data_IF_767408585652
#
_entry.id   IF_767408585652
#
_cell.length_a   1.000
_cell.length_b   1.000
_cell.length_c   1.000
_cell.angle_alpha   90.00
_cell.angle_beta   90.00
_cell.angle_gamma   90.00
#
_symmetry.space_group_name_H-M   'P 1'
#
loop_
_entity.id
_entity.type
_entity.pdbx_description
1 polymer ?
#
# COMPACT_ATOMS: atom_id res chain seq x y z
N UNK A 1 34.90 -10.08 25.92
CA UNK A 1 33.64 -9.20 25.87
C UNK A 1 32.75 -9.41 24.92
N UNK A 2 31.42 -9.88 25.46
CA UNK A 2 30.33 -9.76 24.68
C UNK A 2 29.81 -8.25 24.84
N UNK A 3 29.38 -7.33 23.86
CA UNK A 3 28.76 -6.34 23.96
C UNK A 3 27.15 -7.08 23.69
N UNK A 4 26.40 -7.10 24.48
CA UNK A 4 24.93 -7.13 23.98
C UNK A 4 24.61 -5.64 23.69
N UNK A 5 24.52 -5.89 22.11
CA UNK A 5 23.84 -4.80 21.35
C UNK A 5 22.17 -4.94 21.41
N UNK A 6 21.65 -3.62 22.08
CA UNK A 6 20.60 -3.51 22.72
C UNK A 6 19.81 -3.60 21.86
N UNK A 7 18.51 -4.17 21.31
CA UNK A 7 17.45 -4.64 20.61
C UNK A 7 16.60 -3.36 21.13
N UNK A 8 16.41 -2.37 19.73
CA UNK A 8 15.48 -1.27 19.83
C UNK A 8 14.34 -1.97 19.56
N UNK A 9 13.77 -1.84 20.14
CA UNK A 9 12.22 -2.55 20.48
C UNK A 9 11.44 -2.21 19.00
N UNK A 10 11.04 -2.81 18.25
CA UNK A 10 10.38 -2.05 16.80
C UNK A 10 8.99 -2.00 17.13
N UNK A 11 8.49 -0.74 17.79
CA UNK A 11 7.40 -0.05 17.64
C UNK A 11 6.49 -0.44 17.27
N UNK A 12 5.39 -1.50 17.64
CA UNK A 12 4.43 -2.39 17.22
C UNK A 12 3.31 -1.32 16.22
N UNK A 13 3.00 -1.58 14.74
CA UNK A 13 2.25 -0.80 14.10
C UNK A 13 1.26 0.06 14.62
N UNK A 14 0.76 -0.80 15.86
CA UNK A 14 -0.25 -0.57 16.44
C UNK A 14 -0.02 1.18 17.77
N UNK A 15 0.73 0.44 18.50
CA UNK A 15 1.70 1.61 19.05
C UNK A 15 2.46 2.71 18.03
N UNK A 16 2.43 2.50 16.89
CA UNK A 16 2.72 3.83 15.87
C UNK A 16 1.60 4.76 15.38
N UNK A 17 0.12 3.92 15.19
CA UNK A 17 -0.70 4.71 15.16
C UNK A 17 -1.41 5.63 16.19
N UNK A 18 -1.41 4.58 17.41
CA UNK A 18 -1.73 5.07 18.44
C UNK A 18 -0.54 6.68 18.79
N UNK A 19 0.52 6.88 18.85
CA UNK A 19 1.77 7.99 18.45
C UNK A 19 1.37 9.00 17.60
N UNK A 20 1.15 8.31 16.39
CA UNK A 20 0.73 9.94 15.67
C UNK A 20 -0.66 10.15 15.74
N UNK A 21 -1.61 9.33 16.33
CA UNK A 21 -3.28 9.83 16.44
C UNK A 21 -3.52 10.83 17.81
N UNK A 22 -2.10 10.78 18.68
CA UNK A 22 -2.16 11.40 20.03
C UNK A 22 -1.35 12.78 19.64
N UNK A 23 -0.35 12.72 18.39
CA UNK A 23 0.61 13.93 18.06
C UNK A 23 -0.89 14.59 17.60
N UNK A 24 -1.17 14.05 16.48
CA UNK A 24 -2.69 14.89 15.92
C UNK A 24 -3.11 16.13 16.92
N UNK A 25 -3.57 15.08 17.70
CA UNK A 25 -4.57 15.59 18.71
C UNK A 25 -3.83 16.61 19.97
N UNK A 26 -2.83 16.68 19.85
CA UNK A 26 -2.05 17.73 20.40
C UNK A 26 -1.91 19.05 20.02
N UNK A 27 -1.86 18.69 18.36
CA UNK A 27 -1.57 20.05 16.88
C UNK A 27 -3.05 20.75 17.29
N UNK A 28 -4.11 19.71 17.74
CA UNK A 28 -5.47 20.24 17.09
C UNK A 28 -5.77 21.08 18.39
N UNK A 29 -5.73 20.32 19.63
CA UNK A 29 -5.65 21.08 21.05
C UNK A 29 -4.98 22.65 20.63
N UNK A 30 -3.59 22.77 20.38
CA UNK A 30 -2.99 23.85 20.54
C UNK A 30 -3.66 24.78 19.45
N UNK A 31 -3.71 24.57 18.20
CA UNK A 31 -4.61 25.41 17.51
C UNK A 31 -6.13 26.04 18.13
N UNK A 32 -6.61 25.36 18.33
CA UNK A 32 -8.27 25.62 19.58
C UNK A 32 -7.65 26.88 20.69
N UNK A 33 -6.88 26.53 21.06
CA UNK A 33 -6.07 27.68 22.12
C UNK A 33 -5.40 28.82 21.42
N UNK A 34 -4.75 28.25 20.40
CA UNK A 34 -4.32 29.52 19.79
C UNK A 34 -5.30 30.69 19.23
N UNK A 35 -6.76 29.63 18.46
CA UNK A 35 -8.04 30.81 18.23
C UNK A 35 -8.82 31.43 19.28
N UNK A 36 -8.45 30.42 20.40
CA UNK A 36 -9.16 31.39 21.61
C UNK A 36 -8.00 32.91 21.85
N UNK A 37 -6.91 32.76 22.10
CA UNK A 37 -6.30 33.70 22.70
C UNK A 37 -6.80 34.91 21.13
N UNK A 38 -6.59 34.20 20.01
CA UNK A 38 -6.67 35.40 19.26
C UNK A 38 -8.48 36.09 19.13
N UNK A 39 -9.39 35.31 19.20
CA UNK A 39 -10.92 35.75 19.46
C UNK A 39 -10.25 36.89 20.66
N UNK A 40 -10.20 36.54 22.19
CA UNK A 40 -9.75 37.23 23.02
C UNK A 40 -9.18 38.53 22.84
N UNK A 41 -7.84 38.50 22.16
CA UNK A 41 -7.25 39.97 21.57
C UNK A 41 -7.89 40.51 21.18
N UNK A 42 -8.32 40.01 19.97
CA UNK A 42 -9.07 40.70 18.62
C UNK A 42 -10.57 41.14 19.14
N UNK A 43 -11.49 40.90 20.48
CA UNK A 43 -12.22 41.13 20.76
C UNK A 43 -12.14 42.28 21.48
N UNK A 44 -11.14 42.65 22.38
CA UNK A 44 -10.31 43.87 22.95
C UNK A 44 -10.06 44.68 22.08
N UNK A 45 -9.25 44.12 21.38
CA UNK A 45 -8.87 45.30 19.85
C UNK A 45 -10.34 46.02 18.57
N UNK A 46 -11.06 44.96 19.03
CA UNK A 46 -12.65 45.75 18.38
C UNK A 46 -13.22 46.74 19.34
N UNK A 47 -13.40 46.04 20.36
CA UNK A 47 -13.80 47.00 21.66
C UNK A 47 -12.90 48.76 21.97
N UNK A 48 -11.49 48.45 22.20
CA UNK A 48 -10.52 49.73 21.73
C UNK A 48 -11.23 50.79 20.44
N UNK A 49 -11.10 50.20 19.23
CA UNK A 49 -11.09 50.44 18.06
C UNK A 49 -12.28 51.69 17.93
N UNK A 50 -13.42 51.24 18.64
CA UNK A 50 -15.24 51.90 18.77
C UNK A 50 -14.71 52.87 19.79
N UNK A 51 -14.08 52.57 21.12
CA UNK A 51 -14.31 53.38 22.52
C UNK A 51 -12.84 54.42 21.69
N UNK A 52 -11.86 54.13 21.63
CA UNK A 52 -10.95 55.25 21.55
C UNK A 52 -10.68 55.59 20.43
N UNK A 53 -10.48 55.14 19.40
CA UNK A 53 -10.87 55.70 17.65
C UNK A 53 -12.14 56.18 17.42
N UNK A 54 -12.77 55.49 17.80
CA UNK A 54 -13.91 56.21 17.36
C UNK A 54 -14.14 55.23 16.02
N UNK A 55 -14.23 54.63 15.82
CA UNK A 55 -14.29 53.46 14.24
C UNK A 55 -15.45 53.27 14.35
N UNK A 56 -16.46 53.92 13.10
CA UNK A 56 -17.53 53.08 12.86
C UNK A 56 -18.91 53.33 14.01
N UNK A 57 -18.38 54.02 15.07
CA UNK A 57 -19.76 55.05 16.34
C UNK A 57 -21.15 54.77 15.51
N UNK A 58 -21.26 55.48 14.78
CA UNK A 58 -22.45 55.57 13.93
C UNK A 58 -23.28 54.51 13.19
N UNK A 59 -22.22 52.93 13.20
CA UNK A 59 -22.47 52.05 12.32
C UNK A 59 -23.40 51.01 13.37
N UNK A 60 -24.90 50.35 13.02
CA UNK A 60 -25.41 49.99 13.95
C UNK A 60 -25.91 48.78 13.38
N UNK A 61 -26.19 47.83 13.82
CA UNK A 61 -27.09 46.43 12.97
C UNK A 61 -27.76 45.49 13.77
N UNK A 62 -29.21 45.61 13.51
CA UNK A 62 -30.18 45.19 14.65
C UNK A 62 -30.36 46.08 15.63
N UNK A 63 -29.34 47.61 16.16
CA UNK A 63 -29.76 48.33 17.27
C UNK A 63 -28.43 47.71 18.13
N UNK A 64 -27.62 47.19 17.64
CA UNK A 64 -26.24 46.72 18.61
C UNK A 64 -25.49 47.68 17.42
N UNK A 65 -24.14 47.90 17.99
CA UNK A 65 -22.89 48.58 17.39
C UNK A 65 -21.73 47.32 16.54
N UNK A 66 -21.67 48.07 15.86
CA UNK A 66 -20.94 46.75 14.72
C UNK A 66 -19.44 45.89 15.49
N UNK A 67 -19.25 46.69 16.67
CA UNK A 67 -17.97 45.74 17.04
C UNK A 67 -18.72 44.42 18.31
N UNK A 68 -20.20 44.52 18.70
CA UNK A 68 -20.61 43.89 19.26
C UNK A 68 -21.36 42.54 17.79
N UNK A 69 -21.75 43.17 16.94
CA UNK A 69 -21.99 41.97 15.90
C UNK A 69 -20.74 41.08 15.17
N UNK A 70 -19.54 42.08 15.63
CA UNK A 70 -18.33 41.20 14.96
C UNK A 70 -17.88 40.46 15.87
N UNK A 71 -17.96 41.00 17.40
CA UNK A 71 -17.68 39.97 18.44
C UNK A 71 -18.48 38.70 18.61
N UNK A 72 -19.77 38.73 18.50
CA UNK A 72 -20.83 37.67 18.85
C UNK A 72 -20.72 36.64 16.61
N UNK A 73 -20.29 36.93 15.62
CA UNK A 73 -20.55 36.81 14.37
C UNK A 73 -18.85 35.72 14.90
N UNK A 74 -17.94 36.63 15.85
CA UNK A 74 -16.76 35.69 15.82
C UNK A 74 -16.79 34.31 16.98
N UNK A 75 -17.65 34.66 17.86
CA UNK A 75 -17.86 33.91 18.66
C UNK A 75 -18.14 32.47 18.54
N UNK A 76 -19.11 32.75 17.61
CA UNK A 76 -20.00 31.77 16.77
C UNK A 76 -18.92 30.91 16.15
N UNK A 77 -18.01 31.19 15.57
CA UNK A 77 -17.11 30.56 14.99
C UNK A 77 -16.09 29.21 15.25
N UNK A 78 -15.86 30.32 16.87
CA UNK A 78 -15.30 30.03 17.70
C UNK A 78 -16.36 29.23 18.23
N UNK A 79 -16.95 29.08 18.65
CA UNK A 79 -17.88 27.80 19.20
C UNK A 79 -17.98 26.49 18.21
N UNK A 80 -17.98 26.83 16.68
CA UNK A 80 -18.22 25.66 16.00
C UNK A 80 -16.64 24.88 15.95
N UNK A 81 -15.75 25.69 15.86
CA UNK A 81 -14.44 25.37 16.03
C UNK A 81 -14.23 24.19 17.32
N UNK A 82 -14.79 24.62 18.20
CA UNK A 82 -14.91 24.00 19.42
C UNK A 82 -15.75 23.24 19.76
N UNK A 83 -16.79 22.81 19.52
CA UNK A 83 -17.77 22.08 19.13
C UNK A 83 -16.83 20.64 18.25
N UNK A 84 -16.21 21.16 17.07
CA UNK A 84 -15.69 20.04 16.02
C UNK A 84 -14.29 19.34 16.67
N UNK A 85 -13.60 20.36 17.73
CA UNK A 85 -12.38 19.95 18.12
C UNK A 85 -12.63 18.79 19.42
N UNK A 86 -13.77 18.84 19.91
CA UNK A 86 -14.08 18.54 21.32
C UNK A 86 -15.36 17.19 21.58
N UNK A 87 -16.77 18.08 20.84
CA UNK A 87 -17.69 17.27 21.04
C UNK A 87 -17.81 15.87 19.96
N UNK A 88 -17.78 16.29 18.87
CA UNK A 88 -17.18 15.13 17.61
C UNK A 88 -16.24 13.69 17.65
N UNK A 89 -15.53 14.52 18.61
CA UNK A 89 -14.39 13.38 19.17
C UNK A 89 -14.28 12.38 20.03
N UNK A 90 -15.30 12.96 21.17
CA UNK A 90 -16.46 12.28 22.14
C UNK A 90 -17.05 11.26 21.87
N UNK A 91 -17.90 11.22 20.83
CA UNK A 91 -18.64 10.46 20.28
C UNK A 91 -17.99 9.47 19.46
N UNK A 92 -17.10 9.31 18.62
CA UNK A 92 -16.91 8.63 17.33
C UNK A 92 -15.19 8.61 17.80
N UNK A 93 -14.68 8.72 18.41
CA UNK A 93 -12.98 9.28 19.11
C UNK A 93 -11.91 7.58 18.28
N UNK A 94 -10.72 7.78 18.63
CA UNK A 94 -10.01 6.37 17.90
C UNK A 94 -10.18 4.94 19.09
N UNK A 95 -10.17 5.43 20.38
CA UNK A 95 -10.97 4.36 21.34
C UNK A 95 -12.40 3.78 20.71
N UNK A 96 -13.35 4.54 20.25
CA UNK A 96 -14.54 4.50 19.85
C UNK A 96 -14.46 3.49 18.32
N UNK A 97 -13.45 3.45 17.66
CA UNK A 97 -13.33 3.13 16.49
C UNK A 97 -12.26 1.62 17.15
N UNK A 98 -11.41 1.82 17.91
CA UNK A 98 -10.94 0.54 18.10
C UNK A 98 -11.74 -0.59 18.78
N UNK A 99 -12.30 -0.05 19.94
CA UNK A 99 -13.62 -1.04 20.56
C UNK A 99 -14.63 -1.41 19.10
N UNK A 100 -15.00 -0.90 18.41
CA UNK A 100 -15.87 -1.32 16.88
C UNK A 100 -15.32 -2.14 16.28
N UNK A 101 -13.90 -1.79 15.80
CA UNK A 101 -13.03 -3.30 14.84
C UNK A 101 -12.84 -4.32 16.18
N UNK A 102 -12.48 -4.08 17.38
CA UNK A 102 -11.98 -5.04 18.38
C UNK A 102 -13.12 -5.98 18.05
N UNK A 103 -14.54 -6.05 18.24
CA UNK A 103 -16.02 -6.44 17.97
C UNK A 103 -16.16 -7.39 16.86
N UNK A 104 -15.59 -6.56 15.55
CA UNK A 104 -16.14 -6.89 14.26
C UNK A 104 -14.91 -8.03 14.16
N UNK A 105 -13.55 -7.85 14.21
CA UNK A 105 -12.54 -9.18 14.41
C UNK A 105 -13.03 -10.06 15.40
N UNK A 106 -13.41 -10.36 16.33
CA UNK A 106 -13.59 -11.23 17.28
C UNK A 106 -14.87 -11.96 16.74
N UNK A 107 -16.01 -11.20 15.78
CA UNK A 107 -17.01 -11.60 15.28
C UNK A 107 -16.35 -12.71 13.82
N UNK A 108 -15.52 -11.93 13.17
CA UNK A 108 -14.88 -12.58 12.19
C UNK A 108 -14.09 -14.14 12.78
N UNK A 109 -13.76 -14.31 13.81
CA UNK A 109 -12.86 -15.02 14.67
C UNK A 109 -14.09 -16.08 14.46
N UNK A 110 -14.52 -15.82 15.21
CA UNK A 110 -15.67 -16.85 15.74
C UNK A 110 -16.12 -17.72 14.59
N UNK A 111 -16.19 -16.86 13.68
CA UNK A 111 -17.74 -17.40 12.12
C UNK A 111 -16.51 -18.24 11.49
N UNK A 112 -14.87 -18.02 11.49
CA UNK A 112 -13.79 -18.70 10.80
C UNK A 112 -13.66 -20.08 11.70
N UNK A 113 -13.60 -19.63 12.90
CA UNK A 113 -13.80 -20.67 13.74
C UNK A 113 -15.01 -22.08 13.58
N UNK A 114 -16.19 -21.72 13.40
CA UNK A 114 -17.27 -22.10 12.98
C UNK A 114 -17.28 -22.86 11.48
N UNK A 115 -16.66 -22.15 10.57
CA UNK A 115 -16.48 -22.34 9.03
C UNK A 115 -15.53 -23.59 9.56
N UNK A 116 -14.17 -23.29 10.06
CA UNK A 116 -13.50 -24.37 10.03
C UNK A 116 -13.88 -25.49 10.98
N UNK A 117 -14.78 -25.52 11.70
CA UNK A 117 -15.61 -26.76 12.36
C UNK A 117 -16.01 -27.57 11.50
N UNK A 118 -17.25 -26.57 10.87
CA UNK A 118 -17.81 -27.34 9.50
C UNK A 118 -17.01 -27.90 8.35
N UNK A 119 -15.65 -27.72 8.07
CA UNK A 119 -14.43 -27.96 7.04
C UNK A 119 -14.24 -29.29 7.91
N UNK A 120 -13.70 -28.98 8.95
CA UNK A 120 -13.01 -30.10 10.04
C UNK A 120 -14.44 -31.28 9.78
N UNK A 121 -16.06 -31.18 9.82
CA UNK A 121 -16.38 -32.62 9.67
C UNK A 121 -17.09 -32.56 8.49
N UNK A 122 -16.92 -32.05 7.32
CA UNK A 122 -17.62 -32.25 5.91
C UNK A 122 -16.03 -32.97 5.38
N UNK A 123 -14.52 -32.99 5.97
CA UNK A 123 -13.59 -33.26 5.07
C UNK A 123 -12.28 -33.35 6.63
N UNK A 124 -12.84 -35.25 7.57
CA UNK A 124 -11.87 -35.21 8.83
C UNK A 124 -10.62 -35.04 7.79
N UNK A 125 -9.25 -34.27 8.41
CA UNK A 125 -8.02 -34.15 8.17
C UNK A 125 -7.48 -35.26 8.49
N UNK A 126 -7.95 -36.94 8.61
CA UNK A 126 -7.58 -38.62 8.67
C UNK A 126 -7.83 -38.23 7.13
N UNK A 127 -9.09 -38.43 6.84
CA UNK A 127 -9.06 -39.06 5.75
C UNK A 127 -8.27 -38.53 4.83
N UNK A 128 -7.99 -36.86 4.67
CA UNK A 128 -7.41 -36.40 3.65
C UNK A 128 -5.98 -36.64 3.55
N UNK A 129 -5.62 -37.26 4.79
CA UNK A 129 -3.95 -37.48 5.16
C UNK A 129 -4.20 -39.22 4.53
N UNK A 130 -4.95 -39.94 4.72
CA UNK A 130 -5.04 -41.12 4.34
C UNK A 130 -5.34 -41.34 3.27
N UNK A 131 -6.11 -40.39 2.30
CA UNK A 131 -6.19 -40.43 0.48
C UNK A 131 -4.76 -39.59 0.24
N UNK A 132 -4.06 -38.79 0.84
CA UNK A 132 -2.76 -38.29 0.50
C UNK A 132 -1.55 -39.71 0.66
N UNK A 133 -1.51 -39.89 1.36
CA UNK A 133 -0.80 -41.66 1.63
C UNK A 133 -1.18 -42.34 0.73
N UNK A 134 -1.80 -42.59 0.22
CA UNK A 134 -2.54 -43.56 -1.04
C UNK A 134 -2.23 -42.93 -1.86
N UNK A 135 -2.37 -41.97 -2.07
CA UNK A 135 -1.80 -40.88 -3.78
C UNK A 135 -0.54 -41.28 -3.43
N UNK A 136 0.39 -41.18 -2.93
CA UNK A 136 1.77 -41.33 -2.56
C UNK A 136 2.17 -42.63 -2.91
N UNK A 137 1.36 -43.47 -2.42
CA UNK A 137 1.97 -45.41 -1.99
C UNK A 137 1.58 -45.52 -3.81
N UNK A 138 0.50 -45.07 -4.78
CA UNK A 138 0.33 -45.33 -6.23
C UNK A 138 1.45 -44.40 -7.19
N UNK A 139 2.14 -43.55 -6.13
CA UNK A 139 2.89 -42.84 -7.27
C UNK A 139 4.59 -43.44 -7.19
N UNK A 140 5.17 -44.03 -6.57
CA UNK A 140 6.24 -44.45 -6.30
C UNK A 140 6.61 -45.33 -7.85
N UNK A 141 7.72 -44.94 -8.26
CA UNK A 141 7.73 -45.51 -9.57
C UNK A 141 8.99 -46.38 -9.61
N UNK A 142 8.07 -47.79 -10.25
CA UNK A 142 9.58 -48.23 -11.05
C UNK A 142 10.42 -47.92 -11.75
N UNK A 143 11.76 -48.09 -11.66
CA UNK A 143 12.86 -47.28 -12.31
C UNK A 143 12.76 -47.60 -14.06
N UNK A 144 12.24 -46.63 -15.02
CA UNK A 144 12.13 -46.99 -16.08
C UNK A 144 13.19 -45.29 -16.62
N UNK A 145 13.93 -45.40 -17.57
CA UNK A 145 14.59 -44.21 -17.66
C UNK A 145 13.30 -43.74 -18.72
N UNK A 146 13.34 -41.94 -18.04
CA UNK A 146 12.34 -41.27 -18.48
C UNK A 146 12.36 -40.48 -19.78
N UNK A 147 11.59 -40.57 -21.14
CA UNK A 147 11.65 -39.47 -22.05
C UNK A 147 11.84 -38.28 -21.22
N UNK A 148 12.02 -37.08 -22.42
CA UNK A 148 11.75 -36.11 -22.48
C UNK A 148 10.57 -35.67 -21.77
N UNK A 149 10.34 -35.05 -20.81
CA UNK A 149 9.29 -34.08 -20.73
C UNK A 149 9.22 -32.95 -21.03
N UNK A 150 8.21 -32.67 -22.34
CA UNK A 150 7.88 -31.02 -23.04
C UNK A 150 6.97 -30.13 -21.70
N UNK A 151 7.93 -29.14 -21.95
CA UNK A 151 7.57 -27.39 -21.01
C UNK A 151 6.58 -27.49 -21.24
N UNK A 152 5.74 -27.63 -19.56
CA UNK A 152 4.55 -27.05 -19.21
C UNK A 152 4.40 -25.57 -19.66
N UNK A 153 2.70 -25.11 -19.97
CA UNK A 153 2.60 -23.94 -20.08
C UNK A 153 2.66 -22.69 -19.11
N UNK A 154 3.46 -22.70 -18.54
CA UNK A 154 4.22 -20.68 -17.47
C UNK A 154 4.27 -20.23 -18.73
N UNK A 155 3.28 -19.08 -18.13
CA UNK A 155 3.61 -17.81 -18.72
C UNK A 155 4.52 -16.78 -17.72
N UNK A 156 5.43 -16.67 -18.16
CA UNK A 156 6.08 -15.81 -17.03
C UNK A 156 6.31 -14.09 -17.63
N UNK A 157 5.33 -13.71 -16.76
CA UNK A 157 4.88 -12.45 -16.90
C UNK A 157 5.91 -10.88 -16.02
N UNK A 158 6.78 -9.88 -16.74
CA UNK A 158 7.17 -8.56 -15.95
C UNK A 158 5.76 -7.63 -16.16
N UNK A 159 5.84 -6.97 -14.70
CA UNK A 159 4.72 -6.24 -14.61
C UNK A 159 5.12 -5.12 -13.76
N UNK A 160 4.61 -3.86 -14.43
CA UNK A 160 5.72 -2.97 -14.25
C UNK A 160 5.18 -0.99 -14.59
N UNK A 161 4.82 -0.41 -13.39
CA UNK A 161 4.80 1.26 -14.31
C UNK A 161 6.06 2.20 -14.10
N UNK A 162 6.53 2.30 -15.54
CA UNK A 162 7.56 3.67 -16.05
C UNK A 162 6.92 4.66 -16.78
N UNK A 163 7.79 5.67 -16.39
CA UNK A 163 7.37 6.65 -16.93
C UNK A 163 8.22 6.79 -18.57
N UNK A 164 7.80 7.99 -19.13
CA UNK A 164 8.37 8.12 -20.65
C UNK A 164 10.13 7.91 -20.88
N UNK A 165 10.60 8.25 -20.20
CA UNK A 165 12.19 7.94 -19.92
C UNK A 165 12.82 6.54 -19.32
N UNK A 166 11.63 5.56 -19.47
CA UNK A 166 11.89 4.87 -18.28
C UNK A 166 12.07 4.38 -17.04
N UNK A 167 11.91 5.81 -15.77
CA UNK A 167 12.05 5.88 -15.03
C UNK A 167 10.99 4.80 -14.36
N UNK A 168 11.61 4.18 -13.47
CA UNK A 168 10.65 3.49 -12.26
C UNK A 168 10.62 4.33 -10.87
N UNK A 169 11.63 4.65 -10.59
CA UNK A 169 11.74 4.72 -8.69
C UNK A 169 12.87 5.94 -8.75
N UNK A 170 12.68 6.62 -7.41
CA UNK A 170 13.79 7.15 -6.84
C UNK A 170 13.95 6.43 -5.35
N UNK A 171 14.74 6.25 -4.62
CA UNK A 171 15.00 6.20 -3.41
C UNK A 171 14.44 5.46 -2.46
N UNK A 172 14.18 4.20 -3.31
CA UNK A 172 12.98 2.74 -3.17
C UNK A 172 11.98 3.20 -2.81
N UNK A 173 11.35 4.92 -3.71
CA UNK A 173 9.51 5.10 -3.65
C UNK A 173 9.02 5.07 -5.34
N UNK A 174 8.07 4.91 -5.90
CA UNK A 174 7.62 5.71 -6.78
C UNK A 174 7.17 7.04 -6.80
N UNK A 175 8.09 7.46 -8.09
CA UNK A 175 8.10 9.36 -8.45
C UNK A 175 6.43 9.58 -8.59
N UNK A 176 5.49 8.90 -8.48
CA UNK A 176 4.18 8.97 -8.49
C UNK A 176 2.76 8.47 -7.89
N UNK A 177 1.73 8.74 -7.67
CA UNK A 177 0.93 8.25 -7.03
C UNK A 177 -0.28 8.11 -8.53
N UNK A 178 -0.34 6.50 -8.84
CA UNK A 178 -1.06 6.12 -9.56
C UNK A 178 -2.61 5.03 -9.07
N UNK A 179 -3.66 5.32 -8.46
CA UNK A 179 -4.58 4.46 -7.55
C UNK A 179 -4.62 3.29 -8.54
N UNK A 180 -4.97 3.65 -9.70
CA UNK A 180 -5.53 2.31 -10.46
C UNK A 180 -4.88 1.44 -10.99
N UNK A 181 -3.55 2.03 -11.52
CA UNK A 181 -2.27 1.11 -11.72
C UNK A 181 -2.00 -0.13 -10.66
N UNK A 182 -2.08 0.42 -9.14
CA UNK A 182 -1.92 -0.15 -8.28
C UNK A 182 -3.24 -0.97 -7.93
N UNK A 183 -4.53 -0.70 -8.26
CA UNK A 183 -5.36 -1.59 -8.82
C UNK A 183 -5.10 -2.83 -9.27
N UNK A 184 -4.90 -2.24 -10.49
CA UNK A 184 -4.82 -3.28 -11.53
C UNK A 184 -3.22 -4.61 -10.98
N UNK A 185 -2.40 -3.46 -10.62
CA UNK A 185 -1.51 -4.85 -10.23
C UNK A 185 -1.90 -5.63 -8.83
N UNK A 186 -2.69 -5.32 -8.14
CA UNK A 186 -3.21 -6.18 -6.97
C UNK A 186 -4.03 -7.03 -7.59
N UNK A 187 -5.12 -7.00 -8.93
CA UNK A 187 -5.76 -7.74 -9.60
C UNK A 187 -5.26 -8.89 -10.21
N UNK A 188 -3.76 -8.40 -10.93
CA UNK A 188 -3.33 -9.54 -12.25
C UNK A 188 -2.25 -10.07 -11.33
N UNK A 189 -1.83 -9.49 -9.84
CA UNK A 189 -0.84 -10.43 -9.26
C UNK A 189 -1.45 -11.75 -8.28
N UNK A 190 -2.52 -11.20 -7.81
CA UNK A 190 -3.11 -12.15 -6.86
C UNK A 190 -3.45 -13.27 -7.07
N UNK A 191 -3.11 -14.39 -5.52
CA UNK A 191 -3.18 -15.71 -6.24
C UNK A 191 -1.87 -16.36 -6.90
N UNK A 192 -0.74 -15.35 -7.39
CA UNK A 192 0.62 -16.02 -8.25
C UNK A 192 1.81 -15.44 -7.24
N UNK A 193 2.91 -15.85 -7.71
CA UNK A 193 3.91 -15.62 -7.33
C UNK A 193 4.72 -14.46 -7.74
N UNK A 194 5.24 -13.87 -6.70
CA UNK A 194 5.46 -12.58 -7.35
C UNK A 194 7.04 -12.42 -6.95
N UNK A 195 8.06 -12.44 -8.07
CA UNK A 195 9.53 -12.58 -8.06
C UNK A 195 10.25 -10.98 -8.03
N UNK A 196 11.32 -10.87 -7.18
CA UNK A 196 10.96 -9.15 -6.91
C UNK A 196 13.19 -9.63 -6.43
N UNK A 197 13.21 -8.46 -6.55
CA UNK A 197 14.93 -8.07 -5.83
C UNK A 197 14.54 -7.82 -4.01
N UNK A 198 15.60 -7.81 -3.25
CA UNK A 198 15.66 -7.65 -1.77
C UNK A 198 15.24 -5.93 -1.60
N UNK A 199 15.39 -4.84 -2.31
CA UNK A 199 15.45 -3.63 -1.88
C UNK A 199 13.77 -3.45 -2.31
N UNK A 200 13.01 -4.07 -3.38
CA UNK A 200 11.52 -3.97 -3.87
C UNK A 200 10.98 -4.26 -2.80
N UNK A 201 11.29 -5.87 -2.22
CA UNK A 201 10.60 -6.07 -1.17
C UNK A 201 10.84 -5.09 0.02
N UNK A 202 11.77 -4.80 0.12
CA UNK A 202 12.06 -3.64 1.18
C UNK A 202 11.29 -2.57 1.53
N UNK A 203 10.93 -2.18 0.27
CA UNK A 203 10.21 -0.51 0.48
C UNK A 203 8.43 -1.22 0.16
N UNK A 204 8.21 -2.77 0.81
CA UNK A 204 6.86 -3.08 0.95
C UNK A 204 6.71 -2.59 2.30
N UNK A 205 5.59 -1.47 3.17
CA UNK A 205 4.96 -1.89 4.48
C UNK A 205 5.23 -2.85 5.37
N UNK A 206 4.15 -3.97 4.31
CA UNK A 206 4.35 -5.37 4.88
C UNK A 206 4.28 -6.37 3.43
N UNK A 207 4.06 -7.70 3.75
CA UNK A 207 3.95 -8.41 2.49
C UNK A 207 2.79 -8.45 2.26
N UNK A 208 1.87 -8.38 0.72
CA UNK A 208 0.80 -8.02 0.08
C UNK A 208 0.42 -9.26 0.65
N UNK A 209 -0.95 -9.26 0.68
CA UNK A 209 -1.84 -10.94 0.78
C UNK A 209 -1.99 -11.80 -0.53
N UNK A 210 -1.84 -12.84 -0.24
CA UNK A 210 -2.54 -13.59 -1.09
C UNK A 210 -1.78 -14.10 -2.41
N UNK A 211 -0.01 -13.40 -2.07
CA UNK A 211 0.47 -13.78 -3.35
C UNK A 211 1.61 -14.50 -2.19
N UNK A 212 2.52 -15.40 -3.07
CA UNK A 212 3.76 -15.97 -3.05
C UNK A 212 5.04 -14.92 -2.84
N UNK A 213 5.86 -14.47 -2.01
CA UNK A 213 6.70 -13.53 -2.49
C UNK A 213 8.31 -14.27 -2.63
N UNK A 214 8.61 -14.08 -3.67
CA UNK A 214 10.00 -14.93 -4.21
C UNK A 214 11.06 -13.97 -4.30
N UNK A 215 12.33 -13.88 -3.55
CA UNK A 215 12.86 -12.63 -3.46
C UNK A 215 14.36 -12.96 -3.66
N UNK A 216 15.00 -12.26 -4.57
CA UNK A 216 16.29 -12.44 -5.59
C UNK A 216 17.42 -11.32 -4.29
N UNK A 217 18.39 -12.17 -3.90
CA UNK A 217 19.25 -11.50 -3.01
C UNK A 217 21.20 -11.98 -3.13
N UNK A 218 22.01 -11.17 -3.17
CA UNK A 218 23.06 -12.39 -2.68
C UNK A 218 23.51 -12.34 -1.45
N UNK A 219 22.73 -11.76 -0.61
CA UNK A 219 22.94 -12.24 0.91
C UNK A 219 22.52 -13.17 1.14
N UNK A 220 23.10 -14.37 1.86
CA UNK A 220 22.36 -15.82 2.26
C UNK A 220 22.34 -15.48 3.47
N UNK A 221 22.91 -14.40 4.29
CA UNK A 221 22.17 -14.41 5.87
C UNK A 221 20.96 -13.24 5.68
N UNK A 222 20.47 -13.00 4.56
CA UNK A 222 19.01 -12.07 4.65
C UNK A 222 17.60 -13.16 4.68
N UNK A 223 17.08 -13.07 6.24
CA UNK A 223 15.99 -13.59 6.18
C UNK A 223 14.45 -12.81 6.99
N UNK A 224 13.94 -12.32 6.11
CA UNK A 224 12.90 -11.50 5.94
C UNK A 224 11.64 -12.72 6.41
N UNK A 225 10.71 -11.89 7.22
CA UNK A 225 9.58 -12.90 7.27
C UNK A 225 8.54 -12.68 6.35
N UNK A 226 7.73 -13.63 5.74
CA UNK A 226 6.85 -13.81 4.95
C UNK A 226 7.54 -13.75 3.35
N UNK A 227 8.52 -14.02 3.27
CA UNK A 227 8.81 -14.51 1.64
C UNK A 227 10.04 -16.04 1.57
N UNK A 228 9.78 -16.35 0.38
CA UNK A 228 10.96 -17.36 0.04
C UNK A 228 12.38 -16.53 -0.45
N UNK A 229 13.01 -16.97 0.33
CA UNK A 229 14.70 -16.41 -0.28
C UNK A 229 15.24 -17.20 -1.04
N UNK A 230 15.75 -16.71 -2.36
CA UNK A 230 16.72 -17.59 -3.37
C UNK A 230 17.68 -16.52 -4.23
N UNK A 231 18.76 -17.17 -4.82
CA UNK A 231 19.56 -16.40 -5.26
C UNK A 231 20.04 -16.39 -6.51
N UNK A 232 19.18 -16.65 -7.31
CA UNK A 232 19.11 -16.52 -8.95
C UNK A 232 17.44 -16.84 -9.76
N UNK A 233 17.55 -16.26 -10.71
CA UNK A 233 16.50 -16.11 -11.60
C UNK A 233 15.65 -17.78 -11.87
N UNK A 234 16.49 -18.38 -12.12
CA UNK A 234 16.54 -19.57 -12.12
C UNK A 234 15.21 -20.56 -10.89
N UNK A 235 16.32 -19.96 -9.68
CA UNK A 235 15.85 -20.82 -8.12
C UNK A 235 14.77 -20.35 -8.09
N UNK A 236 14.13 -18.68 -8.56
CA UNK A 236 12.80 -17.71 -8.43
C UNK A 236 11.78 -18.96 -8.90
N UNK A 237 11.87 -18.85 -10.07
CA UNK A 237 11.09 -19.75 -11.30
C UNK A 237 11.06 -21.25 -10.84
N UNK A 238 11.93 -22.07 -10.58
CA UNK A 238 11.69 -23.29 -9.96
C UNK A 238 10.96 -23.29 -8.64
N UNK A 239 10.97 -22.06 -7.85
CA UNK A 239 9.84 -22.14 -6.32
C UNK A 239 8.37 -21.90 -7.24
N UNK A 240 8.32 -21.04 -8.44
CA UNK A 240 6.79 -20.93 -9.12
C UNK A 240 6.59 -21.64 -9.94
N UNK A 241 7.23 -22.83 -10.23
CA UNK A 241 6.89 -24.00 -11.08
C UNK A 241 5.88 -24.21 -11.48
N UNK A 242 5.17 -24.26 -10.56
CA UNK A 242 3.41 -24.99 -10.51
C UNK A 242 2.00 -23.62 -10.72
N UNK A 243 3.25 -22.51 -10.59
CA UNK A 243 2.44 -21.25 -10.59
C UNK A 243 2.18 -21.03 -12.47
N UNK A 244 0.88 -20.90 -13.04
CA UNK A 244 0.67 -20.74 -14.65
C UNK A 244 0.72 -19.49 -14.91
N UNK A 245 1.24 -18.34 -14.04
CA UNK A 245 1.28 -17.28 -14.37
C UNK A 245 2.02 -16.60 -13.30
N UNK A 246 3.64 -16.42 -13.20
CA UNK A 246 4.72 -15.98 -12.42
C UNK A 246 4.69 -14.09 -12.73
N UNK A 247 4.50 -13.35 -11.99
CA UNK A 247 5.49 -12.09 -12.03
C UNK A 247 6.45 -11.76 -11.39
N UNK A 248 7.32 -11.21 -12.63
CA UNK A 248 8.25 -10.57 -12.02
C UNK A 248 7.95 -8.74 -11.63
N UNK A 249 8.37 -8.41 -10.80
CA UNK A 249 7.95 -6.76 -10.15
C UNK A 249 8.62 -5.89 -9.88
N UNK A 250 10.33 -6.55 -10.61
CA UNK A 250 11.46 -5.95 -10.23
C UNK A 250 12.32 -5.95 -8.94
N UNK A 251 12.96 -5.08 -8.57
CA UNK A 251 13.43 -3.77 -9.36
C UNK A 251 14.42 -3.51 -10.74
N UNK A 252 15.00 -2.40 -11.07
CA UNK A 252 15.55 -2.01 -12.57
C UNK A 252 16.53 -3.58 -12.25
N UNK A 253 17.62 -3.89 -12.02
CA UNK A 253 18.45 -4.98 -11.95
C UNK A 253 17.45 -6.58 -12.62
N UNK A 254 16.35 -6.83 -11.45
CA UNK A 254 15.72 -8.06 -11.49
C UNK A 254 14.62 -7.59 -12.95
N UNK A 255 14.21 -6.90 -13.33
CA UNK A 255 13.87 -6.54 -15.05
C UNK A 255 14.87 -6.62 -15.59
N UNK A 256 16.25 -6.50 -15.72
CA UNK A 256 17.10 -6.42 -16.90
C UNK A 256 17.41 -7.98 -17.03
N UNK A 257 17.56 -9.11 -15.52
CA UNK A 257 17.56 -10.27 -15.88
C UNK A 257 16.20 -10.88 -16.29
N UNK A 258 15.53 -10.62 -15.37
CA UNK A 258 13.96 -11.37 -16.40
C UNK A 258 13.59 -10.88 -17.74
N UNK A 259 14.04 -9.90 -18.56
CA UNK A 259 14.06 -9.86 -19.98
C UNK A 259 14.36 -11.01 -20.64
N UNK A 260 15.30 -12.15 -20.16
CA UNK A 260 15.48 -13.30 -21.10
C UNK A 260 14.31 -14.36 -20.72
N UNK A 261 13.74 -14.48 -19.53
CA UNK A 261 13.06 -15.41 -18.98
C UNK A 261 11.16 -15.06 -19.14
N UNK A 262 10.69 -13.62 -19.40
CA UNK A 262 9.89 -13.50 -19.48
C UNK A 262 9.11 -13.81 -21.30
N UNK A 263 7.77 -14.07 -21.21
CA UNK A 263 7.02 -14.24 -22.39
C UNK A 263 5.91 -13.56 -22.46
N UNK A 264 5.44 -12.30 -20.98
CA UNK A 264 5.01 -11.36 -21.42
C UNK A 264 5.45 -10.26 -20.72
N UNK A 265 4.82 -8.19 -21.35
CA UNK A 265 5.06 -7.41 -19.97
C UNK A 265 3.95 -7.01 -19.98
N UNK A 266 3.09 -6.66 -18.87
CA UNK A 266 2.26 -5.71 -18.46
C UNK A 266 2.94 -4.29 -17.83
N UNK A 267 3.13 -3.47 -18.98
CA UNK A 267 2.95 -2.09 -18.96
C UNK A 267 2.47 -0.66 -18.23
N UNK A 268 2.59 -0.37 -17.17
CA UNK A 268 1.80 0.83 -17.36
C UNK A 268 2.68 2.38 -17.77
N UNK A 269 2.61 2.62 -18.97
CA UNK A 269 3.28 3.65 -19.14
C UNK A 269 2.90 4.88 -18.93
N UNK A 270 3.79 5.51 -17.84
CA UNK A 270 3.11 7.12 -17.33
C UNK A 270 3.69 8.08 -18.42
N UNK A 271 2.55 9.20 -18.81
CA UNK A 271 2.85 9.75 -19.76
C UNK A 271 3.66 11.56 -18.94
N UNK A 272 4.71 10.90 -18.32
CA UNK A 272 5.68 12.09 -17.77
C UNK A 272 7.19 11.71 -17.69
N UNK A 273 7.92 12.62 -17.81
CA UNK A 273 9.52 12.25 -17.84
C UNK A 273 10.09 12.86 -15.77
N UNK A 274 10.37 12.08 -15.36
CA UNK A 274 10.56 11.70 -13.85
C UNK A 274 12.32 11.49 -13.69
N UNK A 275 13.05 11.88 -12.68
CA UNK A 275 13.62 11.89 -11.88
C UNK A 275 14.12 10.65 -11.09
N UNK A 276 14.57 10.10 -11.87
CA UNK A 276 15.04 8.22 -10.72
C UNK A 276 16.79 7.58 -11.17
N UNK A 277 16.71 7.26 -10.55
CA UNK A 277 17.83 6.36 -9.69
C UNK A 277 17.89 4.91 -10.35
N UNK A 278 16.16 4.25 -11.13
CA UNK A 278 16.43 2.73 -11.15
C UNK A 278 15.15 3.21 -12.74
N UNK A 279 15.26 2.37 -13.45
CA UNK A 279 15.03 2.30 -14.68
C UNK A 279 14.35 1.32 -15.30
N UNK A 280 13.47 1.31 -15.89
CA UNK A 280 13.30 -0.18 -16.75
C UNK A 280 13.69 -0.59 -18.12
N UNK A 281 14.14 -1.65 -18.45
CA UNK A 281 15.26 -1.90 -19.07
C UNK A 281 14.21 -1.55 -20.31
N UNK A 282 15.20 -1.33 -21.52
CA UNK A 282 14.77 -0.88 -23.15
C UNK A 282 13.87 -2.36 -23.90
N UNK A 283 13.08 -1.89 -24.17
CA UNK A 283 12.19 -3.15 -25.04
C UNK A 283 12.23 -2.83 -26.55
N UNK A 284 13.21 -4.04 -26.88
CA UNK A 284 13.49 -3.93 -28.34
C UNK A 284 11.95 -4.44 -29.29
N UNK A 285 12.13 -3.55 -30.09
CA UNK A 285 10.63 -3.92 -30.92
C UNK A 285 11.01 -5.26 -31.85
N UNK A 286 12.60 -5.78 -31.94
CA UNK A 286 12.26 -7.10 -32.49
C UNK A 286 11.85 -8.04 -32.07
N UNK A 287 12.27 -8.40 -30.65
CA UNK A 287 11.78 -9.05 -29.94
C UNK A 287 10.15 -9.05 -29.11
N UNK A 288 9.94 -7.66 -29.15
CA UNK A 288 8.67 -7.61 -28.30
C UNK A 288 7.60 -6.79 -29.34
N UNK A 289 6.34 -7.60 -29.17
CA UNK A 289 5.14 -6.83 -29.68
C UNK A 289 4.04 -6.02 -29.32
N UNK A 290 3.44 -5.34 -29.07
CA UNK A 290 2.41 -4.82 -28.60
C UNK A 290 1.24 -6.10 -28.98
N UNK A 291 0.46 -6.48 -28.10
CA UNK A 291 -0.94 -6.93 -28.19
C UNK A 291 -2.28 -5.61 -27.61
N UNK A 292 -2.03 -5.60 -26.92
CA UNK A 292 -3.19 -4.34 -26.31
C UNK A 292 -2.43 -3.42 -25.63
N UNK A 293 -3.46 -2.19 -25.65
CA UNK A 293 -3.27 -0.81 -25.62
C UNK A 293 -4.77 -0.14 -25.40
N UNK A 294 -4.78 -0.05 -23.83
CA UNK A 294 -5.57 0.75 -23.27
C UNK A 294 -5.02 2.20 -22.57
N UNK A 295 -5.93 3.19 -22.95
CA UNK A 295 -5.04 4.95 -22.84
C UNK A 295 -6.20 5.35 -21.59
N UNK A 296 -5.55 5.98 -20.68
CA UNK A 296 -6.28 6.35 -19.58
C UNK A 296 -5.94 7.98 -19.46
N UNK A 297 -6.54 9.33 -19.32
CA UNK A 297 -6.68 10.04 -19.04
C UNK A 297 -6.18 10.54 -18.12
N UNK A 298 -5.35 11.68 -17.75
CA UNK A 298 -5.31 12.27 -16.71
C UNK A 298 -6.20 12.85 -15.92
N UNK A 299 -7.06 12.72 -14.41
CA UNK A 299 -8.04 13.13 -13.74
C UNK A 299 -7.99 13.55 -12.14
N UNK A 300 -9.15 13.81 -12.00
CA UNK A 300 -9.05 13.99 -10.52
C UNK A 300 -8.44 13.35 -9.60
N UNK A 301 -7.71 12.06 -9.86
CA UNK A 301 -7.37 10.88 -8.90
C UNK A 301 -5.76 10.55 -9.80
N UNK A 302 -5.82 10.99 -11.01
CA UNK A 302 -4.46 10.92 -11.60
C UNK A 302 -3.93 12.04 -11.99
N UNK A 303 -2.45 12.67 -11.29
CA UNK A 303 -1.92 13.81 -11.78
C UNK A 303 -1.43 13.43 -13.50
N UNK A 304 -1.04 12.32 -13.32
CA UNK A 304 -0.46 12.02 -14.86
C UNK A 304 -1.55 11.28 -15.86
N UNK A 305 -1.69 11.12 -17.09
CA UNK A 305 -2.15 10.36 -17.95
C UNK A 305 -1.20 8.80 -18.20
N UNK A 306 -1.68 7.96 -18.31
CA UNK A 306 -1.15 6.73 -18.44
C UNK A 306 -1.45 5.95 -19.39
N UNK A 307 -0.60 5.12 -19.90
CA UNK A 307 -1.30 3.85 -20.95
C UNK A 307 -1.02 2.07 -20.45
N UNK A 308 -1.99 1.40 -20.53
CA UNK A 308 -1.61 0.19 -20.10
C UNK A 308 -1.04 -0.42 -21.33
N UNK A 309 -0.34 -1.35 -21.59
CA UNK A 309 0.21 -1.98 -22.62
C UNK A 309 0.85 -3.06 -22.47
N UNK A 310 0.11 -3.95 -22.96
CA UNK A 310 0.33 -5.47 -23.03
C UNK A 310 1.44 -6.01 -24.13
N UNK A 311 2.75 -6.44 -23.46
CA UNK A 311 3.55 -6.98 -24.78
C UNK A 311 3.68 -8.10 -24.70
N UNK A 312 4.10 -9.19 -25.90
CA UNK A 312 3.91 -10.41 -25.95
C UNK A 312 5.61 -10.58 -26.42
N UNK A 313 6.33 -11.13 -26.03
CA UNK A 313 7.86 -11.92 -27.20
C UNK A 313 7.19 -12.46 -28.20
N UNK A 314 7.66 -12.31 -29.39
CA UNK A 314 8.12 -12.65 -30.65
C UNK A 314 7.60 -14.09 -30.73
#
# INVERSE_FOLDING_TARGET
MFSKRKETPQIDPVQRELYEHARKRIVQKKRLFQHFIVFLVGSVFFVILNLLIGVGKEITFFGLNWYIVAIVCWAFLFVLHFCNVWLFHKFMGAEWTSNQMERLIAKQKAEIELIQKDVDQMYPKNELIKKKEEFIKQKQPKIIEKPLVTKSEQMITMIAAAGENNALGKDNDLVWHLPDDFKRFKQLTTGHHIIMGRKTFESFPKPLPNRVHVVITRNQDYKPDGAVIVHSMDAALEIAKDDPQPFIIGGGEIYKIGMEYSDCIELTRVHGTFEADTFFPEINPEIWTIENKELHGADERHEFAFTYLTYKKK
#
